data_IF_663053561861
#
_entry.id   IF_663053561861
#
_cell.length_a   1.000
_cell.length_b   1.000
_cell.length_c   1.000
_cell.angle_alpha   90.00
_cell.angle_beta   90.00
_cell.angle_gamma   90.00
#
_symmetry.space_group_name_H-M   'P 1'
#
loop_
_entity.id
_entity.type
_entity.pdbx_description
1 polymer ?
#
# COMPACT_ATOMS: atom_id res chain seq x y z
N UNK A 1 -25.21 7.75 2.48
CA UNK A 1 -24.54 6.00 2.42
C UNK A 1 -23.90 6.47 3.79
N UNK A 2 -24.18 4.98 4.58
CA UNK A 2 -23.47 4.06 5.85
C UNK A 2 -22.36 4.23 5.51
N UNK A 3 -21.03 4.71 5.45
CA UNK A 3 -19.47 4.15 5.62
C UNK A 3 -19.86 3.26 6.84
N UNK A 4 -19.03 1.49 6.01
CA UNK A 4 -19.29 0.82 7.24
C UNK A 4 -18.23 0.97 7.25
N UNK A 5 -17.19 1.25 8.81
CA UNK A 5 -16.30 1.03 9.07
C UNK A 5 -15.47 -0.27 9.68
N UNK A 6 -16.19 -1.14 9.17
CA UNK A 6 -15.78 -2.67 9.39
C UNK A 6 -15.00 -3.19 9.20
N UNK A 7 -14.16 -2.75 7.73
CA UNK A 7 -13.21 -3.24 7.03
C UNK A 7 -11.99 -2.64 7.39
N UNK A 8 -12.07 -1.51 8.21
CA UNK A 8 -10.44 -0.81 8.88
C UNK A 8 -10.24 -1.86 10.14
N UNK A 9 -11.39 -1.87 10.99
CA UNK A 9 -11.29 -2.50 12.27
C UNK A 9 -10.73 -3.85 11.76
N UNK A 10 -11.24 -4.55 10.84
CA UNK A 10 -11.14 -5.52 10.70
C UNK A 10 -9.62 -6.47 10.39
N UNK A 11 -8.81 -4.84 10.11
CA UNK A 11 -7.48 -4.74 9.96
C UNK A 11 -6.40 -4.55 11.07
N UNK A 12 -6.72 -3.97 11.68
CA UNK A 12 -6.22 -3.46 13.02
C UNK A 12 -4.85 -4.64 13.78
N UNK A 13 -5.99 -5.62 13.61
CA UNK A 13 -5.34 -7.13 14.48
C UNK A 13 -3.86 -7.37 13.73
N UNK A 14 -3.98 -7.63 12.27
CA UNK A 14 -2.87 -7.61 11.30
C UNK A 14 -2.13 -6.39 11.21
N UNK A 15 -2.03 -5.01 11.53
CA UNK A 15 -0.91 -4.31 11.74
C UNK A 15 -0.43 -4.45 13.41
N UNK A 16 -1.31 -4.63 14.34
CA UNK A 16 -0.56 -5.27 15.41
C UNK A 16 0.14 -6.46 15.19
N UNK A 17 -0.40 -7.72 14.77
CA UNK A 17 0.57 -8.69 14.13
C UNK A 17 2.07 -8.55 13.76
N UNK A 18 1.92 -7.89 12.30
CA UNK A 18 3.05 -7.00 11.87
C UNK A 18 4.17 -6.26 12.40
N UNK A 19 3.47 -5.50 13.47
CA UNK A 19 4.05 -4.38 14.55
C UNK A 19 5.01 -5.39 15.72
N UNK A 20 4.30 -6.41 16.02
CA UNK A 20 4.89 -7.01 16.71
C UNK A 20 5.92 -8.24 16.21
N UNK A 21 5.70 -8.41 14.79
CA UNK A 21 6.73 -9.52 13.88
C UNK A 21 7.79 -8.45 13.98
N UNK A 22 7.81 -7.15 13.45
CA UNK A 22 8.96 -6.42 13.44
C UNK A 22 9.77 -6.32 14.49
N UNK A 23 8.99 -5.53 15.66
CA UNK A 23 9.85 -5.85 17.01
C UNK A 23 10.67 -7.31 16.84
N UNK A 24 10.22 -8.34 16.74
CA UNK A 24 10.65 -9.64 16.86
C UNK A 24 12.05 -10.20 16.00
N UNK A 25 11.81 -9.25 14.91
CA UNK A 25 12.96 -9.26 13.84
C UNK A 25 14.09 -8.48 14.73
N UNK A 26 13.99 -7.41 15.52
CA UNK A 26 15.04 -6.73 16.24
C UNK A 26 15.66 -7.63 17.05
N UNK A 27 15.13 -8.97 17.96
CA UNK A 27 15.59 -9.06 18.51
C UNK A 27 16.97 -10.34 18.55
N UNK A 28 17.99 -10.86 18.91
CA UNK A 28 18.89 -11.41 19.27
C UNK A 28 17.77 -13.41 18.12
N UNK A 29 18.57 -13.43 17.30
CA UNK A 29 18.43 -15.28 17.29
C UNK A 29 17.98 -16.11 18.46
N UNK A 30 19.23 -15.99 19.68
CA UNK A 30 19.45 -16.57 20.13
C UNK A 30 17.80 -16.87 21.62
N UNK A 31 17.59 -15.61 21.42
CA UNK A 31 16.42 -14.82 22.23
C UNK A 31 15.13 -15.50 21.91
N UNK A 32 14.76 -15.37 20.38
CA UNK A 32 13.42 -15.62 19.47
C UNK A 32 13.13 -17.13 19.28
N UNK A 33 14.33 -17.66 18.62
CA UNK A 33 14.26 -19.54 18.38
C UNK A 33 13.56 -20.13 19.42
N UNK A 34 13.83 -20.05 20.51
CA UNK A 34 13.05 -21.51 21.22
C UNK A 34 11.33 -21.13 21.18
N UNK A 35 10.97 -20.32 20.95
CA UNK A 35 9.41 -19.53 20.85
C UNK A 35 8.89 -19.74 19.43
N UNK A 36 9.74 -19.96 18.52
CA UNK A 36 9.54 -19.33 16.86
C UNK A 36 9.27 -21.12 16.22
N UNK A 37 7.88 -21.33 15.47
CA UNK A 37 7.92 -22.82 14.88
C UNK A 37 9.28 -22.89 14.05
N UNK A 38 9.75 -23.80 13.74
CA UNK A 38 10.96 -24.28 12.84
C UNK A 38 10.73 -23.78 11.70
N UNK A 39 9.33 -23.93 11.00
CA UNK A 39 9.07 -23.51 9.38
C UNK A 39 9.55 -21.66 9.25
N UNK A 40 8.82 -21.17 10.40
CA UNK A 40 9.00 -19.20 10.70
C UNK A 40 10.47 -18.96 11.17
N UNK A 41 11.76 -20.25 11.47
CA UNK A 41 13.16 -20.11 11.68
C UNK A 41 13.61 -19.41 10.39
N UNK A 42 13.25 -19.74 9.43
CA UNK A 42 13.94 -18.89 7.86
C UNK A 42 13.98 -17.49 8.13
N UNK A 43 14.75 -16.57 8.32
CA UNK A 43 14.92 -14.95 8.73
C UNK A 43 14.29 -14.53 7.73
N UNK A 44 14.81 -14.97 6.13
CA UNK A 44 14.31 -14.49 4.75
C UNK A 44 12.60 -14.70 4.56
N UNK A 45 12.23 -15.52 5.22
CA UNK A 45 10.94 -16.35 4.85
C UNK A 45 9.85 -14.93 6.10
N UNK A 46 10.72 -14.90 7.27
CA UNK A 46 10.26 -14.12 8.47
C UNK A 46 9.87 -12.58 7.81
N UNK A 47 11.01 -12.04 7.17
CA UNK A 47 11.00 -10.71 6.89
C UNK A 47 9.97 -10.55 5.67
N UNK A 48 9.64 -11.76 4.64
CA UNK A 48 8.90 -12.10 3.32
C UNK A 48 7.77 -11.24 4.16
N UNK A 49 7.20 -12.32 5.29
CA UNK A 49 6.07 -12.14 5.40
C UNK A 49 5.48 -11.29 6.13
N UNK A 50 6.56 -10.89 7.32
CA UNK A 50 6.48 -9.76 7.63
C UNK A 50 5.58 -7.91 6.69
N UNK A 51 6.88 -8.22 6.19
CA UNK A 51 6.43 -6.99 5.03
C UNK A 51 5.35 -7.24 4.28
N UNK A 52 4.95 -8.47 3.82
CA UNK A 52 3.95 -8.82 3.37
C UNK A 52 2.38 -8.52 3.98
N UNK A 53 2.00 -8.53 5.10
CA UNK A 53 1.52 -8.55 6.23
C UNK A 53 1.26 -6.81 6.54
N UNK A 54 1.98 -6.18 6.83
CA UNK A 54 2.34 -4.91 7.18
C UNK A 54 1.82 -4.37 6.01
N UNK A 55 2.41 -4.49 4.55
CA UNK A 55 2.12 -3.72 3.60
C UNK A 55 0.76 -3.86 3.19
N UNK A 56 -0.16 -5.33 3.88
CA UNK A 56 -1.68 -5.53 3.65
C UNK A 56 -2.08 -4.67 4.41
N UNK A 57 -1.80 -4.05 5.32
CA UNK A 57 -2.70 -3.96 6.52
C UNK A 57 -2.59 -2.19 6.43
N UNK A 58 -1.11 -1.90 5.85
CA UNK A 58 -1.41 -0.31 5.28
C UNK A 58 -2.46 0.15 4.08
N UNK A 59 -2.49 -0.71 2.98
CA UNK A 59 -3.49 -0.44 2.06
C UNK A 59 -4.78 0.09 2.64
N UNK A 60 -5.72 -0.40 3.39
CA UNK A 60 -6.72 0.24 4.08
C UNK A 60 -6.78 1.48 4.86
N UNK A 61 -5.48 1.82 5.48
CA UNK A 61 -5.40 2.93 6.29
C UNK A 61 -5.14 4.01 5.15
N UNK A 62 -3.98 4.07 4.05
CA UNK A 62 -4.05 4.72 3.00
C UNK A 62 -5.56 5.21 2.71
N UNK A 63 -6.52 4.09 1.81
CA UNK A 63 -7.51 4.06 1.71
C UNK A 63 -8.90 5.06 2.30
N UNK A 64 -8.57 4.77 3.56
CA UNK A 64 -9.36 5.98 4.87
C UNK A 64 -8.65 7.62 4.76
N UNK A 65 -7.53 7.48 4.69
CA UNK A 65 -6.88 8.68 5.04
C UNK A 65 -6.97 9.55 3.35
N UNK A 66 -6.38 8.82 2.48
CA UNK A 66 -7.14 9.42 1.48
C UNK A 66 -8.46 9.78 1.02
N UNK A 67 -9.12 8.99 1.51
CA UNK A 67 -10.91 9.49 1.67
C UNK A 67 -11.15 10.55 2.16
N UNK A 68 -10.64 10.65 3.54
CA UNK A 68 -10.71 11.61 3.82
C UNK A 68 -10.24 13.24 3.48
N UNK A 69 -9.40 12.69 3.11
CA UNK A 69 -8.25 14.45 2.38
C UNK A 69 -9.40 14.91 0.91
N UNK A 70 -9.50 13.60 0.78
CA UNK A 70 -10.59 14.30 -0.65
C UNK A 70 -12.05 15.08 -0.46
N UNK A 71 -12.85 14.14 0.63
CA UNK A 71 -13.81 14.79 1.52
C UNK A 71 -13.35 16.48 2.00
N UNK A 72 -12.49 16.45 2.09
CA UNK A 72 -12.59 17.84 2.64
C UNK A 72 -11.64 18.48 1.25
N UNK A 73 -11.22 18.21 0.37
CA UNK A 73 -11.23 18.59 -0.86
C UNK A 73 -12.39 18.55 -1.51
N UNK A 74 -13.44 18.23 -1.45
CA UNK A 74 -14.69 18.08 -2.21
C UNK A 74 -15.28 19.49 -1.88
N UNK A 75 -15.25 19.87 -1.20
CA UNK A 75 -16.10 21.26 -0.55
C UNK A 75 -15.57 22.64 -1.25
N UNK A 76 -14.48 22.55 -1.80
CA UNK A 76 -13.97 23.06 -3.10
C UNK A 76 -14.03 23.24 -4.03
N UNK A 77 -14.62 22.23 -4.95
CA UNK A 77 -14.73 21.98 -6.05
C UNK A 77 -16.41 22.34 -6.79
N UNK A 78 -16.38 22.88 -7.79
CA UNK A 78 -18.12 23.81 -8.17
C UNK A 78 -18.73 22.61 -8.74
N UNK A 79 -19.86 22.71 -8.73
CA UNK A 79 -20.67 21.25 -8.70
C UNK A 79 -21.06 20.97 -10.00
N UNK A 80 -20.38 21.40 -11.03
CA UNK A 80 -20.86 21.62 -12.72
C UNK A 80 -19.61 20.21 -12.64
N UNK A 81 -18.37 20.21 -12.23
CA UNK A 81 -17.45 19.14 -12.73
C UNK A 81 -17.58 18.17 -11.71
N UNK A 82 -19.12 17.62 -11.23
CA UNK A 82 -18.96 16.53 -10.47
C UNK A 82 -19.23 15.60 -11.10
N UNK A 83 -19.99 15.45 -12.19
CA UNK A 83 -20.71 13.94 -13.28
C UNK A 83 -19.52 13.49 -13.98
N UNK A 84 -19.01 13.95 -14.63
CA UNK A 84 -17.88 13.47 -15.51
C UNK A 84 -16.40 12.79 -14.29
N UNK A 85 -16.13 13.47 -12.86
CA UNK A 85 -15.19 13.39 -12.45
C UNK A 85 -15.51 11.76 -11.31
N UNK A 86 -16.33 11.15 -11.32
CA UNK A 86 -16.62 9.59 -10.48
C UNK A 86 -15.41 8.52 -10.95
N UNK A 87 -15.53 8.71 -12.02
CA UNK A 87 -14.71 7.19 -12.38
C UNK A 87 -13.26 7.80 -12.62
N UNK A 88 -12.65 8.66 -13.40
CA UNK A 88 -11.84 9.18 -13.13
C UNK A 88 -11.08 9.16 -11.36
N UNK A 89 -12.26 9.29 -10.27
CA UNK A 89 -11.52 9.76 -8.93
C UNK A 89 -11.06 8.32 -8.54
N UNK A 90 -12.15 7.43 -8.65
CA UNK A 90 -11.34 6.40 -8.09
C UNK A 90 -10.66 5.68 -8.56
N UNK A 91 -10.11 5.71 -9.87
CA UNK A 91 -8.94 5.34 -10.31
C UNK A 91 -7.57 5.82 -9.97
N UNK A 92 -7.84 7.58 -9.85
CA UNK A 92 -6.72 8.48 -8.95
C UNK A 92 -6.46 8.08 -7.76
N UNK A 93 -7.53 7.90 -6.87
CA UNK A 93 -7.73 7.35 -5.25
C UNK A 93 -6.79 5.90 -5.41
N UNK A 94 -6.71 5.09 -6.35
CA UNK A 94 -6.25 3.75 -6.79
C UNK A 94 -5.17 3.74 -7.19
N UNK A 95 -4.44 4.99 -8.03
CA UNK A 95 -3.35 5.12 -8.24
C UNK A 95 -2.20 5.53 -6.80
N UNK A 96 -2.75 6.57 -6.33
CA UNK A 96 -2.15 7.34 -5.14
C UNK A 96 -2.06 6.63 -3.98
N UNK A 97 -3.05 5.47 -3.75
CA UNK A 97 -3.19 4.69 -2.77
C UNK A 97 -1.78 3.42 -3.01
N UNK A 98 -2.05 3.06 -3.95
CA UNK A 98 -0.97 2.24 -4.38
C UNK A 98 0.34 2.61 -4.90
N UNK A 99 0.49 3.70 -4.58
CA UNK A 99 2.31 4.43 -4.66
C UNK A 99 2.41 4.77 -3.72
N UNK A 100 1.62 5.53 -2.61
CA UNK A 100 1.51 5.97 -1.32
C UNK A 100 2.52 4.60 -0.91
N UNK A 101 1.60 3.16 -0.41
CA UNK A 101 2.00 2.34 0.25
C UNK A 101 3.39 1.41 -0.29
N UNK A 102 3.55 1.85 -1.76
CA UNK A 102 5.01 1.20 -2.25
C UNK A 102 5.93 2.02 -2.03
N UNK A 103 5.80 3.35 -2.08
CA UNK A 103 6.72 4.13 -1.25
C UNK A 103 7.43 4.06 0.41
N UNK A 104 6.43 3.93 1.18
CA UNK A 104 6.33 3.45 2.55
C UNK A 104 6.77 1.85 2.86
N UNK A 105 6.78 0.75 2.22
CA UNK A 105 6.92 -0.07 2.28
C UNK A 105 8.71 -0.69 1.66
N UNK A 106 9.01 0.30 0.47
CA UNK A 106 10.01 0.05 -0.50
C UNK A 106 11.10 1.33 1.18
N UNK A 107 10.60 2.18 1.78
CA UNK A 107 11.19 3.10 2.94
C UNK A 107 11.55 1.84 4.10
N UNK A 108 10.60 1.24 4.35
CA UNK A 108 10.85 0.63 5.20
C UNK A 108 11.65 -0.71 4.89
N UNK A 109 11.76 -1.46 3.89
CA UNK A 109 12.66 -2.50 3.26
C UNK A 109 14.15 -2.01 3.89
N UNK A 110 14.35 -0.84 3.14
CA UNK A 110 15.23 0.18 3.09
C UNK A 110 15.66 0.28 4.81
N UNK A 111 15.05 0.72 5.42
CA UNK A 111 15.29 1.66 6.42
C UNK A 111 15.51 0.26 7.56
N UNK A 112 14.76 -1.15 7.37
CA UNK A 112 15.00 -1.78 8.51
C UNK A 112 16.65 -2.92 8.66
N UNK A 113 16.51 -3.17 7.09
CA UNK A 113 18.42 -3.37 7.01
C UNK A 113 19.15 -2.30 7.70
N UNK A 114 19.56 -1.34 7.39
CA UNK A 114 19.78 0.22 7.76
C UNK A 114 20.29 0.03 9.51
N UNK A 115 18.77 -0.23 9.81
CA UNK A 115 18.42 -0.04 11.32
C UNK A 115 18.90 -1.36 12.13
N UNK A 116 19.20 -2.48 11.27
CA UNK A 116 19.82 -3.89 11.70
C UNK A 116 21.26 -4.09 11.89
N UNK A 117 21.99 -3.00 10.54
CA UNK A 117 23.29 -2.93 10.58
C UNK A 117 24.10 -2.12 11.63
N UNK A 118 22.83 -1.65 12.34
CA UNK A 118 23.71 -0.71 13.20
C UNK A 118 23.65 -1.75 14.76
N UNK A 119 23.15 -2.81 14.39
CA UNK A 119 22.91 -3.77 15.51
C UNK A 119 24.55 -4.64 15.43
N UNK A 120 25.40 -5.07 16.72
CA UNK A 120 26.60 -5.25 16.87
C UNK A 120 26.37 -7.13 16.39
N UNK A 121 25.41 -7.64 16.48
CA UNK A 121 25.29 -8.49 16.66
C UNK A 121 24.62 -9.40 15.13
N UNK A 122 24.43 -8.37 13.95
CA UNK A 122 23.93 -8.24 12.63
C UNK A 122 24.48 -7.71 11.74
N UNK A 123 24.95 -8.54 10.53
CA UNK A 123 25.37 -7.76 9.47
C UNK A 123 24.68 -7.51 8.17
N UNK A 124 24.70 -5.96 7.62
CA UNK A 124 23.93 -5.71 6.43
C UNK A 124 24.38 -7.12 5.21
N UNK A 125 22.92 -7.56 5.30
CA UNK A 125 22.47 -8.71 3.90
C UNK A 125 21.32 -7.68 3.22
N UNK A 126 21.85 -7.75 2.01
CA UNK A 126 21.35 -7.30 0.27
C UNK A 126 20.33 -7.54 0.58
N UNK A 127 20.39 -8.87 0.85
CA UNK A 127 19.11 -10.39 -0.13
C UNK A 127 17.54 -10.43 1.00
N UNK A 128 18.60 -9.28 2.34
CA UNK A 128 17.18 -9.17 2.89
C UNK A 128 16.00 -8.16 2.68
N UNK A 129 17.01 -7.21 2.10
CA UNK A 129 16.02 -5.91 1.25
C UNK A 129 15.31 -6.70 -0.39
N UNK A 130 15.73 -7.49 -0.71
CA UNK A 130 15.11 -7.96 -1.89
C UNK A 130 14.12 -8.79 -1.59
N UNK A 131 14.32 -9.38 -0.74
CA UNK A 131 13.12 -10.16 0.87
C UNK A 131 11.91 -9.26 1.02
N UNK A 132 12.33 -8.38 1.70
CA UNK A 132 11.32 -7.33 2.00
C UNK A 132 10.46 -6.42 1.17
N UNK A 133 11.44 -6.05 -0.27
CA UNK A 133 10.49 -5.43 -1.02
C UNK A 133 9.35 -6.28 -1.85
N UNK A 134 9.94 -7.82 -1.96
CA UNK A 134 9.43 -9.02 -2.79
C UNK A 134 8.00 -8.95 -1.58
N UNK A 135 8.01 -9.45 -0.71
CA UNK A 135 6.88 -9.12 0.12
C UNK A 135 5.92 -8.25 0.01
N UNK A 136 6.47 -6.95 0.24
CA UNK A 136 5.87 -5.45 -0.22
C UNK A 136 4.68 -5.51 -1.76
N UNK A 137 5.52 -6.27 -2.23
CA UNK A 137 5.29 -5.85 -4.24
C UNK A 137 4.29 -7.21 -3.99
N UNK A 138 4.29 -8.16 -3.65
CA UNK A 138 3.00 -9.48 -3.43
C UNK A 138 1.75 -8.93 -2.68
N UNK A 139 2.04 -8.47 -1.69
CA UNK A 139 1.05 -7.66 -1.06
C UNK A 139 0.14 -6.50 -1.57
N UNK A 140 1.05 -5.65 -2.41
CA UNK A 140 0.57 -4.53 -3.23
C UNK A 140 -0.48 -5.51 -4.84
N UNK A 141 0.40 -6.50 -4.66
CA UNK A 141 -0.29 -7.45 -6.43
C UNK A 141 -2.06 -7.56 -5.56
N UNK A 142 -2.42 -8.25 -4.35
CA UNK A 142 -2.86 -9.04 -3.54
C UNK A 142 -3.95 -8.36 -3.50
N UNK A 143 -3.42 -6.99 -2.78
CA UNK A 143 -4.74 -6.30 -2.74
C UNK A 143 -5.55 -5.05 -3.46
N UNK A 144 -4.35 -5.44 -4.85
CA UNK A 144 -4.98 -4.85 -6.31
C UNK A 144 -6.19 -5.69 -6.69
N UNK A 145 -5.48 -7.00 -6.56
CA UNK A 145 -6.60 -8.38 -7.22
C UNK A 145 -7.72 -8.60 -6.62
N UNK A 146 -7.53 -8.59 -5.02
CA UNK A 146 -8.91 -8.42 -4.10
C UNK A 146 -9.86 -7.03 -4.77
N UNK A 147 -9.03 -5.58 -4.81
CA UNK A 147 -9.91 -4.55 -5.50
C UNK A 147 -10.40 -4.52 -6.46
N UNK A 148 -10.24 -4.74 -7.36
CA UNK A 148 -10.33 -5.58 -8.69
C UNK A 148 -11.50 -6.75 -8.57
N UNK A 149 -11.82 -7.54 -8.01
CA UNK A 149 -12.17 -8.69 -7.64
C UNK A 149 -13.68 -8.26 -6.80
N UNK A 150 -13.24 -7.16 -5.92
CA UNK A 150 -14.85 -7.25 -5.62
C UNK A 150 -14.90 -5.96 -5.69
N UNK A 151 -14.43 -5.10 -6.55
CA UNK A 151 -15.35 -3.97 -7.25
C UNK A 151 -16.35 -4.51 -8.16
N UNK A 152 -17.86 -4.13 -8.14
CA UNK A 152 -18.76 -4.57 -9.43
C UNK A 152 -18.66 -3.68 -10.43
N UNK A 153 -17.98 -2.79 -10.43
CA UNK A 153 -18.22 -1.98 -10.95
C UNK A 153 -16.71 -1.84 -11.88
N UNK A 154 -15.92 -2.65 -11.73
CA UNK A 154 -14.53 -2.98 -12.04
C UNK A 154 -14.63 -3.67 -13.12
N UNK A 155 -15.74 -5.16 -13.64
CA UNK A 155 -16.20 -5.38 -14.33
C UNK A 155 -16.68 -5.10 -15.50
N UNK A 156 -17.76 -4.05 -15.29
CA UNK A 156 -17.63 -2.80 -16.44
C UNK A 156 -17.08 -2.41 -16.85
N UNK A 157 -15.51 -2.12 -16.20
CA UNK A 157 -14.02 -1.29 -16.93
C UNK A 157 -13.91 -2.74 -17.76
N UNK A 158 -13.52 -2.42 -19.02
CA UNK A 158 -12.76 -3.49 -19.90
C UNK A 158 -10.87 -2.70 -19.77
N UNK A 159 -10.23 -2.68 -18.85
CA UNK A 159 -9.17 -2.65 -18.32
C UNK A 159 -8.41 -3.03 -19.53
N UNK A 160 -8.52 -2.49 -20.48
CA UNK A 160 -7.37 -2.50 -21.52
C UNK A 160 -6.22 -2.00 -20.70
N UNK A 161 -5.02 -2.53 -20.62
CA UNK A 161 -3.50 -2.13 -20.31
C UNK A 161 -3.03 -0.91 -20.65
N UNK A 162 -3.39 -1.07 -21.80
CA UNK A 162 -3.12 -0.32 -22.83
C UNK A 162 -3.86 1.60 -22.55
N UNK A 163 -5.01 1.09 -21.76
CA UNK A 163 -5.42 3.11 -21.47
C UNK A 163 -4.95 3.20 -20.01
N UNK A 164 -4.58 2.25 -18.83
CA UNK A 164 -3.97 2.37 -17.98
C UNK A 164 -2.46 3.24 -18.24
N UNK A 165 -2.05 2.41 -18.62
CA UNK A 165 -0.65 3.17 -19.64
C UNK A 165 -1.09 4.65 -19.94
N UNK A 166 -1.79 5.10 -21.09
CA UNK A 166 -2.23 6.27 -21.31
C UNK A 166 -2.30 7.17 -20.57
N UNK A 167 -3.38 6.90 -19.24
CA UNK A 167 -3.63 7.50 -17.82
C UNK A 167 -2.24 7.98 -17.05
N UNK A 168 -1.15 7.25 -17.35
CA UNK A 168 -0.25 7.14 -16.71
C UNK A 168 0.96 8.31 -17.13
N UNK A 169 0.58 8.17 -18.45
CA UNK A 169 1.99 8.88 -19.27
C UNK A 169 1.24 10.12 -19.46
N UNK A 170 0.36 10.87 -19.85
CA UNK A 170 -0.27 11.97 -20.38
C UNK A 170 -0.64 12.99 -19.18
N UNK A 171 0.02 13.58 -18.58
CA UNK A 171 -0.06 14.59 -17.86
C UNK A 171 -0.91 16.05 -18.35
N UNK A 172 -0.04 15.79 -19.57
CA UNK A 172 -0.90 17.28 -20.02
C UNK A 172 -2.38 17.49 -19.81
N UNK A 173 -3.13 16.81 -20.43
CA UNK A 173 -4.48 16.64 -20.53
C UNK A 173 -5.03 17.79 -19.01
N UNK A 174 -4.24 17.79 -18.07
CA UNK A 174 -3.98 18.22 -16.59
C UNK A 174 -4.30 20.45 -16.96
N UNK A 175 -3.32 20.89 -18.18
CA UNK A 175 -3.92 21.81 -18.46
C UNK A 175 -5.30 22.75 -18.04
N UNK A 176 -5.71 23.18 -17.61
CA UNK A 176 -7.12 23.73 -17.38
C UNK A 176 -6.97 24.28 -18.67
N UNK A 177 -7.93 24.11 -19.89
CA UNK A 177 -8.31 25.34 -20.67
C UNK A 177 -8.24 26.70 -20.28
N UNK A 178 -7.31 27.08 -20.96
CA UNK A 178 -7.42 28.56 -20.71
C UNK A 178 -8.59 29.34 -21.32
N UNK A 179 -8.79 29.74 -20.12
CA UNK A 179 -10.22 30.63 -20.25
C UNK A 179 -9.88 31.82 -20.96
N UNK A 180 -10.76 31.40 -22.65
CA UNK A 180 -10.37 32.29 -23.45
C UNK A 180 -11.37 33.14 -22.72
N UNK A 181 -11.08 34.34 -22.41
CA UNK A 181 -11.63 36.10 -22.15
C UNK A 181 -12.41 36.48 -23.32
N UNK A 182 -13.39 35.64 -24.13
CA UNK A 182 -13.78 36.12 -24.97
C UNK A 182 -15.72 36.35 -24.11
#
# INVERSE_FOLDING_TARGET
MKHQPTAFLSLLPLSVIGSIMLLLGLLPNSVVNPYIPSLLRNDKLLHFIMFFLLTLSLFPAADYIISVLIRDARDYLPLHLQDTEATDRDMRRFVLKTQAVLCVAAAAAVASEVLQSTLTTRKFDAKDIVGNIGGAALAVTAATATFVYLSPESHRMQWNLADVSRLVMRPERWRRPSSRRV
#
